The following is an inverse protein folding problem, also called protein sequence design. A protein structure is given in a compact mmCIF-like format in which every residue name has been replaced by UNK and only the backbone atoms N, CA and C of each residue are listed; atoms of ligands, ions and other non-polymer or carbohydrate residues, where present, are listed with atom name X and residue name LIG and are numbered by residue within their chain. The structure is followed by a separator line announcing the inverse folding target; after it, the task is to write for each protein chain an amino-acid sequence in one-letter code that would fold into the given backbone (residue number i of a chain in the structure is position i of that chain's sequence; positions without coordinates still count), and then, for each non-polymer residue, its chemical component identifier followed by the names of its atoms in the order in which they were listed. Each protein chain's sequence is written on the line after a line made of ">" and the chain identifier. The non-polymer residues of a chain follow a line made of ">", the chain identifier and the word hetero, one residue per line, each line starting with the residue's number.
data_IF_497826331321
#
_entry.id   IF_497826331321
#
_cell.length_a   1.000
_cell.length_b   1.000
_cell.length_c   1.000
_cell.angle_alpha   90.00
_cell.angle_beta   90.00
_cell.angle_gamma   90.00
#
_symmetry.space_group_name_H-M   'P 1'
#
loop_
_entity.id
_entity.type
_entity.pdbx_description
1 polymer ?
#
# COMPACT_ATOMS: atom_id res chain seq x y z
N UNK A 1 22.65 -6.84 6.28
CA UNK A 1 22.01 -8.08 6.03
C UNK A 1 20.54 -7.29 6.13
N UNK A 2 19.40 -7.40 5.45
CA UNK A 2 18.37 -7.01 4.80
C UNK A 2 17.67 -7.83 5.84
N UNK A 3 16.79 -7.24 6.81
CA UNK A 3 15.97 -7.70 8.03
C UNK A 3 14.73 -7.91 7.31
N UNK A 4 14.13 -8.99 7.61
CA UNK A 4 12.31 -9.36 7.43
C UNK A 4 11.70 -9.29 8.34
N UNK A 5 10.24 -8.38 8.62
CA UNK A 5 9.34 -8.87 10.11
C UNK A 5 8.59 -9.03 9.82
N UNK A 6 7.54 -9.56 10.55
CA UNK A 6 5.63 -9.33 10.22
C UNK A 6 5.52 -9.34 11.53
N UNK A 7 4.44 -8.56 11.49
CA UNK A 7 3.41 -8.38 13.04
C UNK A 7 2.24 -8.32 12.67
N UNK A 8 1.25 -8.70 13.50
CA UNK A 8 0.18 -8.96 14.25
C UNK A 8 -0.52 -7.86 15.21
N UNK A 9 -1.81 -6.82 14.75
CA UNK A 9 -1.42 -6.44 16.43
C UNK A 9 -2.29 -5.07 15.94
N UNK A 10 -3.39 -4.51 17.09
CA UNK A 10 -4.34 -3.47 17.22
C UNK A 10 -3.55 -2.07 17.08
N UNK A 11 -3.94 -1.25 16.12
CA UNK A 11 -3.93 0.06 16.23
C UNK A 11 -5.14 1.19 16.65
N UNK A 12 -4.43 2.01 17.31
CA UNK A 12 -5.72 3.25 17.28
C UNK A 12 -5.46 4.86 17.10
N UNK A 13 -6.68 5.13 16.28
CA UNK A 13 -6.43 6.13 15.54
C UNK A 13 -7.35 7.04 16.47
N UNK A 14 -7.11 8.17 16.46
CA UNK A 14 -7.69 9.68 16.58
C UNK A 14 -9.04 10.32 15.95
N UNK A 15 -10.11 9.33 15.24
CA UNK A 15 -10.36 9.70 13.94
C UNK A 15 -12.21 10.72 15.10
N UNK A 16 -12.49 11.56 13.70
CA UNK A 16 -13.31 12.31 14.43
C UNK A 16 -14.72 11.37 14.36
N UNK A 17 -15.21 11.60 15.52
CA UNK A 17 -16.59 10.86 15.97
C UNK A 17 -18.15 10.66 14.64
N UNK A 18 -17.88 11.76 13.56
CA UNK A 18 -18.60 12.25 12.43
C UNK A 18 -18.54 10.92 11.91
N UNK A 19 -17.63 10.03 11.53
CA UNK A 19 -17.25 9.65 10.57
C UNK A 19 -17.39 8.20 10.67
N UNK A 20 -17.99 7.61 11.41
CA UNK A 20 -18.37 6.41 11.35
C UNK A 20 -17.49 5.30 11.61
N UNK A 21 -15.62 5.79 11.68
CA UNK A 21 -14.31 4.74 11.66
C UNK A 21 -14.04 4.40 12.83
N UNK A 22 -13.93 3.12 12.73
CA UNK A 22 -13.24 2.65 14.21
C UNK A 22 -12.28 3.09 14.30
N UNK A 23 -12.08 3.39 15.87
CA UNK A 23 -10.74 3.87 16.52
C UNK A 23 -10.00 2.85 16.79
N UNK A 24 -10.41 1.78 17.02
CA UNK A 24 -9.46 0.68 16.66
C UNK A 24 -9.57 -0.26 15.44
N UNK A 25 -8.24 -0.97 15.20
CA UNK A 25 -8.46 -1.98 13.64
C UNK A 25 -7.21 -2.60 14.20
N UNK A 26 -8.12 -4.10 13.89
CA UNK A 26 -6.45 -4.99 13.75
C UNK A 26 -6.17 -4.57 12.56
N UNK A 27 -4.33 -4.88 12.59
CA UNK A 27 -3.49 -5.00 11.31
C UNK A 27 -2.24 -6.17 11.49
N UNK A 28 -2.11 -6.61 10.09
CA UNK A 28 -0.97 -7.85 10.01
C UNK A 28 -0.18 -6.93 8.76
N UNK A 29 0.69 -7.19 8.93
CA UNK A 29 2.08 -6.33 7.57
C UNK A 29 3.51 -7.10 7.82
N UNK A 30 4.22 -6.82 7.13
CA UNK A 30 5.41 -7.25 6.86
C UNK A 30 6.23 -5.59 6.43
N UNK A 31 7.49 -6.07 7.05
CA UNK A 31 8.52 -5.20 6.47
C UNK A 31 9.90 -5.41 6.29
N UNK A 32 10.45 -4.75 5.26
CA UNK A 32 11.93 -5.25 4.79
C UNK A 32 12.44 -3.97 4.86
N UNK A 33 13.73 -4.27 5.90
CA UNK A 33 14.30 -3.42 6.43
C UNK A 33 15.80 -3.15 5.47
N UNK A 34 16.68 -2.70 5.12
CA UNK A 34 17.83 -2.88 4.47
C UNK A 34 18.42 -2.92 2.99
N UNK A 35 17.44 -2.79 2.21
CA UNK A 35 16.84 -3.19 0.82
C UNK A 35 16.98 -2.05 0.66
N UNK A 36 17.35 -1.26 -0.62
CA UNK A 36 16.67 0.14 -1.17
C UNK A 36 16.42 -0.49 -2.84
N UNK A 37 17.09 -1.52 -3.24
CA UNK A 37 16.80 -2.15 -4.66
C UNK A 37 15.11 -2.19 -4.83
N UNK A 38 14.58 -2.20 -6.20
CA UNK A 38 13.65 -2.51 -7.06
C UNK A 38 13.06 -4.05 -6.88
N UNK A 39 14.17 -4.78 -6.66
CA UNK A 39 13.67 -6.52 -6.34
C UNK A 39 13.20 -6.35 -5.14
N UNK A 40 13.37 -5.76 -4.08
CA UNK A 40 12.62 -5.48 -2.53
C UNK A 40 10.77 -4.76 -2.50
N UNK A 41 11.28 -4.20 -3.27
CA UNK A 41 10.05 -3.44 -3.77
C UNK A 41 9.05 -4.51 -4.60
N UNK A 42 9.52 -5.34 -5.44
CA UNK A 42 8.76 -6.54 -5.77
C UNK A 42 8.80 -7.28 -5.05
N UNK A 43 9.22 -7.68 -3.97
CA UNK A 43 9.24 -8.88 -3.37
C UNK A 43 7.89 -8.46 -2.18
N UNK A 44 8.16 -7.43 -2.15
CA UNK A 44 7.12 -6.78 -0.83
C UNK A 44 5.40 -6.83 -1.48
N UNK A 45 5.82 -6.42 -2.84
CA UNK A 45 4.39 -6.33 -3.69
C UNK A 45 3.96 -8.04 -3.76
N UNK A 46 4.85 -8.70 -4.49
CA UNK A 46 4.17 -9.96 -4.74
C UNK A 46 3.90 -10.96 -3.35
N UNK A 47 4.44 -10.64 -1.76
CA UNK A 47 3.72 -11.04 -0.92
C UNK A 47 2.55 -10.40 -0.45
N UNK A 48 2.53 -9.18 -0.74
CA UNK A 48 1.11 -8.48 -0.64
C UNK A 48 -0.32 -9.18 -1.36
N UNK A 49 0.49 -9.40 -2.64
CA UNK A 49 -0.76 -10.30 -3.75
C UNK A 49 -0.91 -11.82 -3.24
N UNK A 50 0.08 -12.38 -2.56
CA UNK A 50 0.26 -13.91 -2.17
C UNK A 50 -0.91 -14.05 -0.83
N UNK A 51 -0.73 -12.72 0.02
CA UNK A 51 -1.61 -12.55 1.26
C UNK A 51 -2.97 -12.32 1.40
N UNK A 52 -3.48 -10.92 0.10
CA UNK A 52 -4.81 -11.46 -0.46
C UNK A 52 -4.88 -12.98 -1.27
N UNK A 53 -4.35 -13.71 -2.31
CA UNK A 53 -4.81 -14.93 -2.72
C UNK A 53 -4.71 -15.49 -1.85
N UNK A 54 -4.17 -15.86 -0.31
CA UNK A 54 -4.35 -16.60 0.27
C UNK A 54 -5.32 -16.75 1.35
N UNK A 55 -5.75 -14.79 1.78
CA UNK A 55 -6.96 -15.10 2.34
C UNK A 55 -8.03 -15.58 1.61
N UNK A 56 -8.36 -16.09 0.72
CA UNK A 56 -9.54 -16.73 -0.01
C UNK A 56 -9.93 -15.06 -1.64
N UNK A 57 -9.34 -13.95 -1.05
CA UNK A 57 -9.91 -13.04 -2.21
C UNK A 57 -8.96 -13.64 -4.04
N UNK A 58 -10.02 -13.43 -4.87
CA UNK A 58 -9.69 -13.90 -6.03
C UNK A 58 -9.53 -12.23 -6.98
N UNK A 59 -10.75 -11.29 -6.55
CA UNK A 59 -10.64 -10.23 -7.04
C UNK A 59 -10.50 -8.75 -6.34
N UNK A 60 -9.55 -8.77 -6.63
CA UNK A 60 -8.59 -7.47 -6.18
C UNK A 60 -8.01 -6.85 -7.07
N UNK A 61 -7.68 -5.23 -7.12
CA UNK A 61 -6.49 -4.72 -7.46
C UNK A 61 -5.40 -4.37 -6.61
N UNK A 62 -4.47 -3.43 -6.62
CA UNK A 62 -3.11 -3.19 -5.78
C UNK A 62 -2.95 -2.19 -7.25
N UNK A 63 -3.37 -0.74 -7.08
CA UNK A 63 -2.51 0.93 -7.67
C UNK A 63 -1.23 1.06 -7.25
N UNK A 64 -0.73 1.28 -7.90
CA UNK A 64 1.04 1.48 -7.24
C UNK A 64 1.21 2.63 -7.80
N UNK A 65 1.40 3.62 -7.41
CA UNK A 65 2.35 4.72 -8.13
C UNK A 65 4.01 5.10 -7.19
N UNK A 66 3.93 6.14 -6.74
CA UNK A 66 5.27 6.99 -6.67
C UNK A 66 4.90 8.31 -6.25
N UNK A 67 5.77 8.51 -4.44
CA UNK A 67 5.59 9.34 -4.02
C UNK A 67 6.63 10.63 -4.60
N UNK A 68 7.38 10.63 -5.07
CA UNK A 68 8.27 11.82 -5.77
C UNK A 68 7.84 11.72 -7.01
N UNK A 69 6.29 11.60 -7.77
CA UNK A 69 5.71 11.94 -8.90
C UNK A 69 5.37 12.93 -8.64
N UNK A 70 4.50 13.49 -7.11
CA UNK A 70 3.62 14.37 -7.49
C UNK A 70 4.70 15.66 -6.69
N UNK A 71 5.45 15.50 -6.08
CA UNK A 71 6.55 16.36 -5.15
C UNK A 71 7.32 16.97 -6.78
N UNK A 72 7.82 15.96 -7.96
CA UNK A 72 8.14 16.43 -9.14
C UNK A 72 7.61 17.77 -9.84
N UNK A 73 6.22 17.28 -9.83
CA UNK A 73 5.10 18.26 -10.30
C UNK A 73 4.98 19.36 -9.51
N UNK A 74 5.00 19.12 -8.77
CA UNK A 74 5.03 20.36 -7.98
C UNK A 74 5.65 21.77 -7.78
N UNK A 75 7.19 20.78 -7.40
CA UNK A 75 8.77 21.45 -8.07
C UNK A 75 8.61 22.15 -8.76
N UNK A 76 8.57 21.65 -10.08
CA UNK A 76 8.76 21.76 -11.65
C UNK A 76 7.67 22.95 -11.86
N UNK A 77 6.55 23.18 -11.16
CA UNK A 77 5.32 24.34 -11.79
C UNK A 77 5.26 25.41 -10.51
N UNK A 78 6.55 25.08 -9.79
CA UNK A 78 7.28 26.41 -8.68
C UNK A 78 5.95 26.44 -8.00
N UNK A 79 5.19 25.07 -6.74
CA UNK A 79 3.80 25.89 -6.43
C UNK A 79 4.67 26.23 -4.97
N UNK A 80 3.51 27.07 -4.14
CA UNK A 80 3.65 27.52 -2.62
C UNK A 80 2.93 26.13 -2.00
N UNK A 81 3.33 26.29 -0.63
CA UNK A 81 2.83 24.94 -0.08
C UNK A 81 1.48 24.73 0.03
N UNK A 82 1.07 26.07 0.34
CA UNK A 82 -0.47 26.01 0.90
C UNK A 82 -1.27 25.74 -1.08
N UNK A 83 -0.38 25.87 -2.44
CA UNK A 83 -1.15 25.40 -3.42
C UNK A 83 -0.54 24.11 -3.65
N UNK A 84 0.71 23.49 -3.03
CA UNK A 84 0.43 21.94 -2.64
C UNK A 84 -0.45 21.48 -1.99
N UNK A 85 -1.11 21.86 -0.84
CA UNK A 85 -1.70 21.45 0.21
C UNK A 85 -3.29 21.09 -1.13
N UNK A 86 -3.39 22.96 -1.77
CA UNK A 86 -4.99 22.63 -2.11
C UNK A 86 -4.75 21.51 -3.39
N UNK A 87 -3.65 21.39 -3.65
CA UNK A 87 -3.79 20.42 -5.14
C UNK A 87 -4.03 18.75 -4.77
N UNK A 88 -2.88 18.82 -3.40
CA UNK A 88 -3.11 17.44 -2.88
C UNK A 88 -4.39 17.04 -2.19
N UNK A 89 -5.21 17.56 -2.03
CA UNK A 89 -6.20 17.64 -1.33
C UNK A 89 -7.55 18.07 -2.35
N UNK A 90 -7.47 18.25 -3.74
CA UNK A 90 -8.17 17.79 -5.01
C UNK A 90 -8.01 16.27 -5.30
N UNK A 91 -6.64 16.02 -4.94
CA UNK A 91 -6.47 14.33 -5.84
C UNK A 91 -7.35 13.60 -4.68
N UNK A 92 -6.48 13.86 -3.52
CA UNK A 92 -7.17 12.84 -2.71
C UNK A 92 -8.79 12.83 -2.70
N UNK A 93 -9.33 13.74 -3.09
CA UNK A 93 -11.19 14.01 -3.01
C UNK A 93 -11.20 13.33 -4.54
N UNK A 94 -10.28 13.06 -5.29
CA UNK A 94 -10.72 12.21 -6.90
C UNK A 94 -11.41 13.48 -7.57
N UNK A 95 -11.03 15.02 -6.81
CA UNK A 95 -11.71 16.00 -7.22
C UNK A 95 -10.78 16.16 -9.12
N UNK A 96 -10.56 15.85 -10.21
CA UNK A 96 -9.75 15.60 -11.29
C UNK A 96 -10.20 17.43 -11.92
N UNK A 97 -11.68 17.30 -12.66
CA UNK A 97 -12.14 18.49 -12.66
C UNK A 97 -11.69 19.94 -11.65
N UNK A 98 -11.23 19.57 -10.50
CA UNK A 98 -10.51 21.12 -9.38
C UNK A 98 -9.72 21.11 -10.03
N UNK A 99 -8.67 19.81 -10.25
CA UNK A 99 -7.25 19.30 -10.63
C UNK A 99 -7.20 20.82 -12.43
N UNK A 100 -8.08 20.03 -13.04
CA UNK A 100 -7.83 20.54 -14.17
C UNK A 100 -7.87 22.02 -14.30
N UNK A 101 -8.92 22.62 -13.52
CA UNK A 101 -8.67 23.97 -13.31
C UNK A 101 -7.84 24.97 -12.55
N UNK A 102 -7.13 24.22 -11.71
CA UNK A 102 -6.07 24.28 -11.16
C UNK A 102 -4.82 24.55 -11.67
N UNK A 103 -4.30 23.56 -12.60
CA UNK A 103 -3.32 23.66 -13.20
C UNK A 103 -3.77 24.48 -14.51
N UNK A 104 -4.88 24.65 -15.45
CA UNK A 104 -4.99 25.44 -15.98
C UNK A 104 -5.09 27.34 -15.65
N UNK A 105 -4.90 27.21 -14.43
CA UNK A 105 -4.30 28.94 -13.45
C UNK A 105 -3.14 28.66 -13.58
N UNK A 106 -2.20 28.07 -13.75
CA UNK A 106 -0.87 28.21 -13.34
C UNK A 106 -0.25 27.96 -14.77
N UNK A 107 1.01 28.95 -14.89
CA UNK A 107 1.70 29.34 -15.97
C UNK A 107 3.07 28.20 -15.86
N UNK A 108 2.55 27.42 -16.95
CA UNK A 108 3.52 26.63 -17.38
C UNK A 108 3.50 25.91 -19.10
N UNK A 109 4.64 24.93 -19.21
CA UNK A 109 4.86 24.69 -20.54
C UNK A 109 4.16 23.62 -20.72
N UNK A 110 3.75 23.23 -22.15
CA UNK A 110 2.81 22.29 -22.40
C UNK A 110 2.93 20.96 -22.33
N UNK A 111 4.33 20.26 -21.61
CA UNK A 111 4.97 19.40 -21.45
C UNK A 111 4.57 18.86 -19.60
N UNK A 112 4.78 19.78 -18.86
CA UNK A 112 4.58 20.06 -17.77
C UNK A 112 3.17 19.98 -17.71
N UNK A 113 2.01 20.50 -18.35
CA UNK A 113 0.54 19.97 -18.68
C UNK A 113 0.32 18.93 -18.60
N UNK A 114 0.72 18.66 -19.48
CA UNK A 114 0.92 16.74 -19.88
C UNK A 114 0.92 16.10 -18.82
N UNK A 115 2.45 16.11 -18.07
CA UNK A 115 2.30 15.27 -16.65
C UNK A 115 1.24 15.68 -15.20
N UNK A 116 1.17 16.91 -15.63
CA UNK A 116 -0.56 17.02 -14.78
C UNK A 116 -1.48 16.17 -14.88
N UNK A 117 -1.81 15.96 -16.42
CA UNK A 117 -3.06 15.20 -17.35
C UNK A 117 -3.17 14.14 -16.73
N UNK A 118 -1.97 13.47 -16.26
CA UNK A 118 -1.72 12.06 -16.10
C UNK A 118 -2.08 11.28 -14.71
N UNK A 119 -2.79 12.53 -13.87
CA UNK A 119 -2.91 12.54 -12.11
C UNK A 119 -4.38 11.60 -12.52
N UNK A 120 -5.43 12.03 -13.50
CA UNK A 120 -6.67 11.25 -13.47
C UNK A 120 -6.68 9.90 -13.94
N UNK A 121 -5.66 9.24 -14.32
CA UNK A 121 -5.28 7.89 -14.85
C UNK A 121 -5.12 6.78 -14.39
N UNK A 122 -6.50 6.03 -13.61
CA UNK A 122 -5.88 5.09 -12.57
C UNK A 122 -5.44 3.90 -12.95
N UNK A 123 -5.32 3.60 -14.43
CA UNK A 123 -4.16 2.42 -14.68
C UNK A 123 -3.49 2.87 -16.47
N UNK A 124 -2.26 3.19 -15.70
CA UNK A 124 -1.28 3.67 -16.81
C UNK A 124 -0.76 2.30 -17.68
N UNK A 125 -0.79 2.01 -18.61
CA UNK A 125 -0.13 0.93 -19.56
C UNK A 125 1.29 1.62 -20.09
N UNK A 126 2.11 0.26 -20.53
CA UNK A 126 3.20 0.53 -20.97
C UNK A 126 3.31 1.95 -22.14
N UNK A 127 2.96 2.23 -23.03
CA UNK A 127 2.47 3.38 -23.92
C UNK A 127 3.11 4.94 -23.29
N UNK A 128 2.02 4.42 -22.41
CA UNK A 128 1.51 5.83 -21.48
C UNK A 128 2.57 5.72 -20.87
N UNK A 129 3.23 5.16 -19.66
CA UNK A 129 4.34 5.62 -19.40
C UNK A 129 5.28 5.80 -20.13
N UNK A 130 6.14 5.34 -21.10
CA UNK A 130 6.52 5.41 -21.82
C UNK A 130 6.60 6.84 -22.52
N UNK A 131 5.33 6.93 -22.95
CA UNK A 131 5.27 8.77 -23.09
C UNK A 131 5.47 9.43 -21.62
N UNK A 132 5.46 9.66 -20.42
CA UNK A 132 5.49 10.24 -19.87
C UNK A 132 6.97 10.31 -19.44
N UNK A 133 7.77 9.02 -19.66
CA UNK A 133 9.12 8.92 -19.25
C UNK A 133 9.71 10.21 -20.60
N UNK A 134 9.36 9.86 -21.42
CA UNK A 134 10.19 11.24 -22.41
C UNK A 134 9.45 12.68 -22.59
N UNK A 135 8.16 12.80 -21.64
CA UNK A 135 7.81 14.07 -21.39
C UNK A 135 8.32 14.65 -19.96
N UNK A 136 8.88 13.67 -19.03
CA UNK A 136 9.57 14.07 -18.24
C UNK A 136 11.02 14.37 -18.38
N UNK A 137 11.55 14.26 -19.58
CA UNK A 137 12.97 14.93 -19.50
C UNK A 137 13.43 16.34 -19.42
N UNK A 138 14.00 16.63 -18.88
CA UNK A 138 15.10 17.70 -17.42
C UNK A 138 14.17 18.10 -16.07
N UNK A 139 13.21 17.00 -15.79
CA UNK A 139 12.75 17.14 -14.59
C UNK A 139 12.76 15.55 -13.73
N UNK A 140 14.36 15.76 -13.30
CA UNK A 140 14.75 14.69 -12.15
C UNK A 140 14.07 13.48 -11.80
N UNK A 141 13.40 14.40 -10.53
CA UNK A 141 12.50 14.02 -10.10
C UNK A 141 11.12 12.55 -10.28
N UNK A 142 10.48 13.44 -11.39
CA UNK A 142 9.38 12.93 -12.40
C UNK A 142 10.11 11.76 -13.06
N UNK A 143 11.52 11.74 -13.84
CA UNK A 143 11.81 11.26 -14.70
C UNK A 143 12.10 9.84 -13.74
N UNK A 144 12.87 10.11 -12.83
CA UNK A 144 13.13 8.86 -11.84
C UNK A 144 12.31 8.22 -11.39
N UNK A 145 10.75 8.82 -10.63
CA UNK A 145 9.91 7.88 -10.33
C UNK A 145 9.00 7.12 -11.61
N UNK A 146 9.06 7.57 -12.65
CA UNK A 146 8.55 6.82 -13.60
C UNK A 146 9.52 5.79 -14.27
N UNK A 147 10.87 5.91 -13.98
CA UNK A 147 10.99 4.81 -14.75
C UNK A 147 12.01 3.78 -13.64
N UNK A 148 11.56 4.25 -12.29
CA UNK A 148 11.47 3.47 -11.03
C UNK A 148 10.06 2.36 -11.25
N UNK A 149 8.48 2.78 -11.82
CA UNK A 149 7.61 2.00 -11.66
C UNK A 149 7.74 1.56 -13.52
N UNK A 150 8.65 2.05 -14.41
CA UNK A 150 8.60 0.84 -15.57
C UNK A 150 9.56 -0.25 -15.40
N UNK A 151 10.41 -0.15 -14.35
CA UNK A 151 11.70 -1.07 -13.61
C UNK A 151 11.10 -2.33 -12.89
N UNK A 152 9.66 -1.69 -11.92
CA UNK A 152 9.02 -2.22 -10.78
C UNK A 152 8.11 -3.20 -11.85
N UNK A 153 7.69 -2.75 -12.72
CA UNK A 153 7.07 -3.37 -14.29
C UNK A 153 7.12 -4.67 -14.20
N UNK A 154 8.97 -4.60 -14.82
CA UNK A 154 9.28 -5.99 -14.96
C UNK A 154 10.01 -6.92 -14.17
N UNK A 155 10.17 -6.85 -13.13
CA UNK A 155 9.91 -7.67 -11.69
C UNK A 155 8.69 -8.24 -11.38
N UNK A 156 7.61 -7.28 -11.38
CA UNK A 156 6.34 -7.87 -11.49
C UNK A 156 5.92 -8.58 -12.37
N UNK A 157 5.61 -8.31 -14.10
CA UNK A 157 5.63 -9.58 -14.61
C UNK A 157 6.64 -10.94 -14.46
N UNK A 158 7.93 -11.25 -13.96
CA UNK A 158 8.93 -12.24 -13.39
C UNK A 158 8.02 -13.03 -12.16
N UNK A 159 7.11 -12.22 -11.41
CA UNK A 159 6.77 -12.68 -10.45
C UNK A 159 5.30 -13.43 -11.27
N UNK A 160 4.58 -13.03 -11.99
CA UNK A 160 3.30 -13.38 -13.10
C UNK A 160 2.16 -12.71 -11.54
N UNK A 161 2.11 -11.66 -11.27
CA UNK A 161 1.00 -10.82 -10.45
C UNK A 161 0.53 -9.33 -11.26
N UNK A 162 1.33 -9.18 -12.12
CA UNK A 162 0.76 -7.88 -13.28
C UNK A 162 -0.47 -7.85 -13.22
N UNK A 163 -1.44 -9.34 -13.56
CA UNK A 163 -2.69 -8.58 -13.47
C UNK A 163 -3.48 -7.81 -12.36
N UNK A 164 -2.91 -8.26 -11.08
CA UNK A 164 -3.31 -7.67 -10.04
C UNK A 164 -2.62 -6.63 -9.30
N UNK A 165 -1.98 -5.74 -10.58
CA UNK A 165 -1.29 -4.36 -10.45
C UNK A 165 -1.58 -3.41 -11.12
N UNK A 166 -2.17 -2.08 -10.72
CA UNK A 166 -2.21 -0.79 -11.83
C UNK A 166 -1.45 0.27 -11.40
N UNK A 167 -1.16 1.28 -12.41
CA UNK A 167 -0.40 2.00 -12.43
C UNK A 167 -1.15 3.45 -11.95
N UNK A 168 -0.77 4.01 -10.96
CA UNK A 168 -1.50 5.40 -11.08
C UNK A 168 -0.81 6.34 -10.41
N UNK A 169 -0.06 7.28 -11.29
CA UNK A 169 0.41 8.42 -10.89
C UNK A 169 -0.18 9.64 -10.14
N UNK A 170 -1.42 9.64 -9.64
CA UNK A 170 -2.08 10.42 -9.04
C UNK A 170 -2.44 9.82 -7.64
N UNK A 171 -1.86 8.59 -7.22
CA UNK A 171 -1.88 8.39 -6.00
C UNK A 171 -0.92 8.68 -4.87
N UNK A 172 -1.76 9.30 -4.35
CA UNK A 172 -1.53 9.96 -3.21
C UNK A 172 -1.64 9.33 -1.44
N UNK A 173 -0.44 9.37 -0.63
CA UNK A 173 -0.84 8.76 0.32
C UNK A 173 -1.00 10.20 1.54
N UNK A 174 -1.42 9.72 2.65
CA UNK A 174 -1.81 10.44 3.75
C UNK A 174 -0.22 10.67 4.81
N UNK A 175 0.41 10.05 4.43
CA UNK A 175 1.59 9.82 5.07
C UNK A 175 2.94 10.52 4.39
N UNK A 176 3.56 11.57 4.84
CA UNK A 176 4.51 12.40 4.27
C UNK A 176 5.36 11.27 4.38
N UNK A 177 5.73 10.22 4.68
CA UNK A 177 7.74 9.67 4.92
C UNK A 177 7.66 9.11 4.08
N UNK A 178 7.06 8.32 2.94
CA UNK A 178 7.45 7.88 1.87
C UNK A 178 8.31 8.21 1.28
N UNK A 179 9.02 7.88 0.54
CA UNK A 179 10.11 8.01 -0.27
C UNK A 179 10.29 7.53 -2.08
N UNK A 180 9.80 6.31 -2.00
CA UNK A 180 9.63 5.70 -3.40
C UNK A 180 7.98 5.20 -3.29
N UNK A 181 8.02 4.02 -3.90
CA UNK A 181 6.69 3.30 -4.31
C UNK A 181 5.82 3.87 -3.68
N UNK A 182 4.33 3.92 -3.51
CA UNK A 182 3.37 3.74 -2.55
C UNK A 182 2.02 2.67 -3.68
N UNK A 183 1.35 2.04 -2.40
CA UNK A 183 0.36 1.02 -3.11
C UNK A 183 -0.42 0.82 -2.03
N UNK A 184 -1.95 0.78 -2.86
CA UNK A 184 -2.83 0.67 -1.80
C UNK A 184 -4.11 -0.60 -2.44
N UNK A 185 -4.63 -1.62 -1.69
CA UNK A 185 -5.39 -2.44 -2.87
C UNK A 185 -6.48 -2.56 -2.20
N UNK A 186 -7.67 -2.58 -3.11
CA UNK A 186 -8.55 -2.57 -3.03
C UNK A 186 -10.08 -3.49 -3.57
N UNK A 187 -10.85 -4.30 -3.14
CA UNK A 187 -11.50 -5.08 -3.79
C UNK A 187 -13.27 -4.73 -3.76
N UNK A 188 -13.88 -5.88 -3.90
CA UNK A 188 -15.24 -5.26 -3.82
C UNK A 188 -16.14 -5.47 -3.06
N UNK A 189 -16.69 -4.51 -2.49
CA UNK A 189 -17.82 -4.21 -1.37
C UNK A 189 -16.48 -3.54 -0.11
N UNK A 190 -15.49 -2.90 -0.19
CA UNK A 190 -14.85 -1.82 0.68
C UNK A 190 -15.10 -0.55 0.33
N UNK A 191 -15.23 0.20 1.16
CA UNK A 191 -15.21 1.95 0.73
C UNK A 191 -13.88 2.27 0.42
N UNK A 192 -13.11 1.12 1.16
CA UNK A 192 -11.22 1.80 1.65
C UNK A 192 -10.60 1.05 1.21
N UNK A 193 -8.97 1.08 1.23
CA UNK A 193 -8.07 0.36 0.51
C UNK A 193 -8.40 -0.86 1.64
N UNK A 194 -8.58 -2.32 1.41
CA UNK A 194 -7.93 -3.43 2.40
C UNK A 194 -6.24 -3.22 2.69
N UNK A 195 -5.42 -2.72 1.72
CA UNK A 195 -3.80 -3.16 2.02
C UNK A 195 -3.25 -1.73 2.09
N UNK A 196 -2.03 -1.47 2.68
CA UNK A 196 -1.42 0.59 2.22
C UNK A 196 -0.16 -0.17 2.83
N UNK A 197 0.73 0.35 1.72
CA UNK A 197 2.20 0.43 1.69
C UNK A 197 2.65 1.24 1.22
N UNK A 198 4.28 1.01 0.84
CA UNK A 198 5.16 1.93 0.14
C UNK A 198 6.63 2.06 0.95
N UNK A 199 7.76 2.74 0.03
CA UNK A 199 8.73 2.57 0.49
C UNK A 199 9.34 3.62 1.82
N UNK A 200 9.71 3.97 2.66
CA UNK A 200 10.20 4.85 3.23
C UNK A 200 11.72 5.08 3.69
N UNK A 201 12.59 4.71 3.00
CA UNK A 201 13.70 4.93 3.07
C UNK A 201 14.62 5.94 4.84
N UNK A 202 13.65 6.92 4.73
CA UNK A 202 14.25 7.96 5.69
C UNK A 202 13.30 8.32 7.21
N UNK A 203 12.49 7.16 7.41
CA UNK A 203 11.87 6.95 8.46
C UNK A 203 12.70 6.71 9.82
N UNK A 204 13.55 5.86 9.61
CA UNK A 204 14.58 5.21 10.64
C UNK A 204 15.18 5.77 11.28
N UNK A 205 16.16 6.98 10.06
CA UNK A 205 17.04 7.90 10.37
C UNK A 205 16.63 8.78 11.47
N UNK A 206 15.44 8.77 11.87
CA UNK A 206 14.32 9.77 13.24
C UNK A 206 14.87 8.79 14.47
N UNK A 207 14.90 7.65 14.14
CA UNK A 207 15.13 6.81 15.50
C UNK A 207 16.75 5.99 15.55
N UNK A 208 17.90 7.28 14.80
CA UNK A 208 19.53 7.24 14.76
C UNK A 208 19.85 5.80 13.90
N UNK A 209 19.07 5.44 12.85
CA UNK A 209 19.62 4.21 12.13
C UNK A 209 19.31 4.07 10.81
N UNK A 210 20.17 5.19 9.75
CA UNK A 210 19.93 5.17 8.52
C UNK A 210 19.52 3.55 7.79
N UNK A 211 18.42 3.40 7.16
CA UNK A 211 18.25 2.30 6.12
C UNK A 211 17.02 2.07 5.60
N UNK A 212 16.83 1.97 4.10
CA UNK A 212 15.97 1.72 3.58
C UNK A 212 14.86 0.77 3.96
N UNK A 213 14.18 1.22 3.88
CA UNK A 213 12.72 0.11 4.30
C UNK A 213 11.61 0.11 3.15
N UNK A 214 11.01 -0.79 3.31
CA UNK A 214 9.62 -0.95 2.27
C UNK A 214 8.78 -1.90 2.94
N UNK A 215 7.49 -1.70 3.15
CA UNK A 215 6.62 -2.55 3.64
C UNK A 215 5.32 -2.16 3.62
N UNK A 216 4.01 -3.37 4.16
CA UNK A 216 2.51 -3.13 3.63
C UNK A 216 2.03 -3.26 4.82
N UNK A 217 1.14 -2.71 5.40
CA UNK A 217 -0.07 -3.54 6.54
C UNK A 217 -1.43 -3.83 5.95
N UNK A 218 -2.55 -4.54 5.97
CA UNK A 218 -3.34 -5.17 5.37
C UNK A 218 -4.20 -4.91 7.22
N UNK A 219 -5.50 -4.17 6.67
CA UNK A 219 -6.28 -3.55 7.68
C UNK A 219 -7.50 -4.74 7.89
N UNK A 220 -7.18 -6.05 8.66
CA UNK A 220 -8.11 -7.43 8.99
C UNK A 220 -9.24 -7.10 8.86
N UNK A 221 -9.85 -6.01 9.73
CA UNK A 221 -11.38 -5.57 9.88
C UNK A 221 -11.84 -5.47 8.21
N UNK A 222 -11.40 -4.65 7.67
CA UNK A 222 -11.48 -4.44 5.90
C UNK A 222 -11.85 -5.69 5.51
N UNK A 223 -10.57 -6.40 5.44
CA UNK A 223 -10.59 -7.13 4.58
C UNK A 223 -11.17 -8.49 5.06
N UNK A 224 -12.07 -8.99 6.40
CA UNK A 224 -13.15 -9.56 7.04
C UNK A 224 -13.89 -9.15 6.62
N UNK A 225 -14.62 -8.12 6.79
CA UNK A 225 -16.13 -7.27 5.35
C UNK A 225 -15.56 -7.50 4.59
N UNK A 226 -14.85 -7.64 3.52
CA UNK A 226 -15.00 -7.99 2.46
C UNK A 226 -15.20 -9.33 1.91
N UNK A 227 -14.27 -10.60 2.50
CA UNK A 227 -14.56 -11.81 2.50
C UNK A 227 -15.93 -12.32 3.00
N UNK A 228 -16.69 -11.57 3.89
CA UNK A 228 -18.21 -11.69 3.98
C UNK A 228 -19.31 -10.93 3.11
N UNK A 229 -18.65 -9.87 2.49
CA UNK A 229 -19.61 -9.47 1.77
C UNK A 229 -19.55 -10.17 0.36
N UNK A 230 -18.59 -10.89 0.05
CA UNK A 230 -18.19 -12.13 -1.50
C UNK A 230 -18.58 -13.02 -1.00
N UNK A 231 -19.49 -13.39 0.12
CA UNK A 231 -19.91 -14.79 0.60
C UNK A 231 -18.35 -15.95 0.50
N UNK A 232 -17.19 -15.26 1.05
CA UNK A 232 -16.05 -15.95 0.94
C UNK A 232 -16.19 -16.87 2.36
N UNK A 233 -16.25 -18.22 2.42
CA UNK A 233 -15.71 -18.91 3.57
C UNK A 233 -14.61 -18.84 4.06
N UNK A 234 -14.41 -18.52 5.69
CA UNK A 234 -13.04 -18.43 6.28
C UNK A 234 -13.10 -19.53 7.07
N UNK A 235 -12.24 -20.79 6.77
CA UNK A 235 -12.21 -21.58 7.38
C UNK A 235 -12.11 -21.48 9.29
N UNK A 236 -13.22 -21.62 9.98
CA UNK A 236 -13.00 -22.11 11.03
C UNK A 236 -12.28 -22.99 11.37
N UNK A 237 -10.83 -23.14 12.19
CA UNK A 237 -10.48 -24.21 12.90
C UNK A 237 -11.16 -24.58 13.88
N UNK A 238 -12.02 -25.47 14.73
CA UNK A 238 -12.80 -25.55 15.45
C UNK A 238 -11.58 -27.33 15.56
N UNK A 239 -10.74 -26.75 16.09
CA UNK A 239 -9.77 -28.08 17.18
C UNK A 239 -10.02 -27.65 18.34
N UNK A 240 -11.16 -27.91 18.92
CA UNK A 240 -11.27 -27.94 20.51
C UNK A 240 -11.07 -29.33 21.00
N UNK A 241 -10.49 -29.83 21.68
CA UNK A 241 -10.28 -31.20 22.32
C UNK A 241 -10.97 -30.90 23.63
N UNK A 242 -11.85 -31.79 24.07
CA UNK A 242 -12.13 -31.94 25.18
C UNK A 242 -11.28 -32.81 25.85
N UNK A 243 -10.62 -32.76 26.77
CA UNK A 243 -9.75 -34.01 28.08
C UNK A 243 -10.93 -34.23 28.89
N UNK A 244 -11.44 -35.34 28.88
CA UNK A 244 -12.28 -35.56 29.90
C UNK A 244 -11.40 -36.54 30.79
N UNK A 245 -11.31 -36.55 32.11
CA UNK A 245 -10.49 -37.64 33.22
C UNK A 245 -11.48 -37.49 34.82
N UNK A 246 -10.90 -38.66 35.17
CA UNK A 246 -11.25 -38.59 36.54
C UNK A 246 -10.25 -37.50 37.62
N UNK A 247 -10.24 -37.37 38.56
CA UNK A 247 -9.93 -36.66 39.54
C UNK A 247 -8.08 -37.48 39.75
N UNK A 248 -8.27 -38.44 40.04
CA UNK A 248 -6.89 -39.17 40.37
C UNK A 248 -5.70 -39.30 38.63
N UNK A 249 -6.56 -38.89 37.75
CA UNK A 249 -5.51 -38.21 36.71
C UNK A 249 -5.26 -36.77 36.07
N UNK A 250 -5.53 -36.14 37.44
CA UNK A 250 -5.93 -34.49 36.96
C UNK A 250 -4.36 -34.45 36.38
N UNK A 251 -3.48 -34.44 37.04
CA UNK A 251 -2.26 -34.20 36.59
C UNK A 251 -1.56 -34.70 35.16
N UNK A 252 -1.76 -35.51 34.56
CA UNK A 252 -1.91 -36.41 33.87
C UNK A 252 -2.89 -35.66 32.53
N UNK A 253 -3.88 -35.09 32.83
CA UNK A 253 -5.25 -34.09 31.68
C UNK A 253 -4.43 -33.17 31.68
N UNK A 254 -3.58 -32.42 32.58
CA UNK A 254 -3.29 -31.03 32.32
C UNK A 254 -1.75 -31.12 31.40
N UNK A 255 -1.23 -32.09 31.93
CA UNK A 255 0.32 -31.91 31.10
C UNK A 255 -0.45 -32.41 29.66
N UNK A 256 -1.39 -33.33 29.29
CA UNK A 256 -1.95 -33.20 27.97
C UNK A 256 -2.25 -32.03 27.23
N UNK A 257 -3.35 -31.20 28.25
CA UNK A 257 -3.61 -29.97 27.86
C UNK A 257 -2.71 -28.84 27.19
N UNK A 258 -1.38 -28.87 27.81
CA UNK A 258 -0.24 -28.07 27.86
C UNK A 258 0.29 -28.54 26.64
N UNK A 259 0.20 -30.02 26.26
CA UNK A 259 1.10 -30.59 25.17
C UNK A 259 0.20 -30.26 23.59
N UNK A 260 -1.16 -29.88 23.83
CA UNK A 260 -2.21 -29.69 22.77
C UNK A 260 -1.97 -28.25 22.16
N UNK A 261 -1.78 -27.36 23.30
CA UNK A 261 -2.27 -25.64 23.37
C UNK A 261 -0.76 -25.35 22.54
N UNK A 262 0.13 -26.82 22.82
CA UNK A 262 1.53 -25.58 21.93
C UNK A 262 1.76 -26.57 20.41
N UNK A 263 0.89 -26.98 19.53
CA UNK A 263 0.99 -27.27 18.73
C UNK A 263 0.00 -26.84 17.51
N UNK A 264 -0.54 -26.18 18.08
CA UNK A 264 -0.97 -25.14 16.99
C UNK A 264 -0.84 -23.44 16.91
#
# INVERSE_FOLDING_TARGET
>A
MPVKLCYLGNTFINSSDYQGRLKESTQCGAELIGDGSISADAEILSMTVESMLESGLKNFQISVGHSQFFYGLTKAAGLSGEQEEDLRELIANKNFFGVEVFVDSLSMNDKLRKLFGLLDNFDLQDEQLMEALKLAEGYDEILSSIDTLLKLREYLKAYGIEKYISYELGLISDYTYYTGIIFQGYTYGTGEPIVKGGRYDKLLSHFGKDAAAIGFAIVVDQLMAALSRQDIDVPVIENSSLIVFEEAAYHAAIKRSMAVSYTH
#
